data_IF_241887416666
#
_entry.id   IF_241887416666
#
_cell.length_a   1.000
_cell.length_b   1.000
_cell.length_c   1.000
_cell.angle_alpha   90.00
_cell.angle_beta   90.00
_cell.angle_gamma   90.00
#
_symmetry.space_group_name_H-M   'P 1'
#
loop_
_entity.id
_entity.type
_entity.pdbx_description
1 polymer ?
#
# COMPACT_ATOMS: atom_id res chain seq x y z
N UNK A 1 -11.60 -2.16 -24.92
CA UNK A 1 -12.30 -1.96 -23.50
C UNK A 1 -12.22 -0.21 -22.89
N UNK A 2 -12.92 -0.17 -22.28
CA UNK A 2 -13.15 1.72 -22.01
C UNK A 2 -11.77 1.68 -20.86
N UNK A 3 -11.21 3.20 -20.85
CA UNK A 3 -10.31 3.52 -20.44
C UNK A 3 -11.04 4.99 -19.69
N UNK A 4 -10.04 5.08 -18.49
CA UNK A 4 -10.63 6.31 -17.52
C UNK A 4 -9.43 6.97 -17.25
N UNK A 5 -9.52 8.33 -16.60
CA UNK A 5 -8.41 9.33 -16.73
C UNK A 5 -8.68 9.06 -15.33
N UNK A 6 -8.61 9.38 -14.43
CA UNK A 6 -8.15 9.97 -13.00
C UNK A 6 -7.33 10.82 -12.87
N UNK A 7 -7.86 12.30 -12.38
CA UNK A 7 -7.18 13.54 -12.55
C UNK A 7 -7.42 14.35 -11.02
N UNK A 8 -6.57 15.11 -11.24
CA UNK A 8 -6.59 15.81 -9.65
C UNK A 8 -5.71 17.24 -9.80
N UNK A 9 -6.46 18.39 -9.50
CA UNK A 9 -5.87 20.10 -9.77
C UNK A 9 -5.64 19.76 -11.32
N UNK A 10 -6.63 19.76 -12.34
CA UNK A 10 -6.18 19.72 -13.14
C UNK A 10 -5.08 18.74 -14.04
N UNK A 11 -4.18 18.04 -13.27
CA UNK A 11 -3.25 16.91 -13.83
C UNK A 11 -3.44 15.36 -14.36
N UNK A 12 -3.84 15.01 -15.11
CA UNK A 12 -3.47 13.80 -15.30
C UNK A 12 -3.16 12.71 -14.31
N UNK A 13 -3.24 12.02 -13.08
CA UNK A 13 -2.59 11.09 -11.89
C UNK A 13 -2.40 10.02 -12.65
N UNK A 14 -3.64 9.09 -13.55
CA UNK A 14 -3.53 7.88 -14.18
C UNK A 14 -4.63 7.58 -15.08
N UNK A 15 -4.19 6.97 -16.24
CA UNK A 15 -4.96 6.59 -17.22
C UNK A 15 -4.64 5.61 -17.61
N UNK A 16 -5.72 4.28 -17.69
CA UNK A 16 -5.72 3.12 -17.71
C UNK A 16 -7.41 2.03 -17.86
N UNK A 17 -7.59 1.04 -17.30
CA UNK A 17 -8.96 0.70 -17.01
C UNK A 17 -9.68 0.60 -15.91
N UNK A 18 -10.58 0.46 -16.08
CA UNK A 18 -11.20 0.75 -14.26
C UNK A 18 -10.25 -0.45 -13.37
N UNK A 19 -9.97 -1.87 -13.44
CA UNK A 19 -9.70 -2.76 -13.04
C UNK A 19 -7.80 -2.61 -12.90
N UNK A 20 -7.41 -2.01 -13.53
CA UNK A 20 -5.81 -1.65 -13.57
C UNK A 20 -5.58 -0.11 -12.49
N UNK A 21 -6.25 0.85 -12.42
CA UNK A 21 -6.28 1.36 -11.74
C UNK A 21 -6.85 1.31 -10.11
N UNK A 22 -7.84 0.08 -10.00
CA UNK A 22 -7.90 -0.09 -8.77
C UNK A 22 -7.10 -1.26 -8.42
N UNK A 23 -6.55 -1.81 -9.00
CA UNK A 23 -5.39 -3.18 -8.51
C UNK A 23 -4.05 -1.98 -8.09
N UNK A 24 -3.95 -1.52 -9.08
CA UNK A 24 -2.46 -1.03 -9.79
C UNK A 24 -2.59 0.58 -9.82
N UNK A 25 -2.92 0.92 -8.57
CA UNK A 25 -2.58 2.55 -7.93
C UNK A 25 -1.42 3.16 -8.17
N UNK A 26 -1.62 4.10 -9.32
CA UNK A 26 0.18 4.77 -9.58
C UNK A 26 0.74 5.97 -8.31
N UNK A 27 -0.61 6.25 -7.33
CA UNK A 27 -0.02 7.26 -6.64
C UNK A 27 -1.38 6.97 -4.84
N UNK A 28 -0.87 7.61 -3.78
CA UNK A 28 -1.92 7.14 -2.95
C UNK A 28 -3.36 8.18 -3.19
N UNK A 29 -3.52 9.24 -3.87
CA UNK A 29 -4.46 9.67 -4.14
C UNK A 29 -5.26 8.87 -5.59
N UNK A 30 -4.50 8.19 -6.43
CA UNK A 30 -5.40 7.69 -7.02
C UNK A 30 -5.93 5.81 -6.10
N UNK A 31 -5.42 5.80 -5.48
CA UNK A 31 -5.30 4.72 -4.32
C UNK A 31 -6.47 5.52 -3.23
N UNK A 32 -6.38 5.99 -2.85
CA UNK A 32 -7.68 6.56 -2.02
C UNK A 32 -9.25 7.33 -2.97
N UNK A 33 -8.81 7.64 -4.12
CA UNK A 33 -10.13 7.88 -4.60
C UNK A 33 -11.15 6.93 -5.20
N UNK A 34 -10.36 5.65 -5.86
CA UNK A 34 -10.92 4.62 -6.45
C UNK A 34 -11.45 3.53 -5.59
N UNK A 35 -12.20 3.03 -5.30
CA UNK A 35 -12.87 2.04 -4.56
C UNK A 35 -14.21 2.92 -3.46
N UNK A 36 -14.89 1.68 -2.88
CA UNK A 36 -15.89 2.28 -1.92
C UNK A 36 -15.99 1.29 -1.28
N UNK A 37 -15.60 0.74 0.71
CA UNK A 37 -15.07 2.49 0.87
C UNK A 37 -13.61 2.69 0.83
N UNK A 38 -13.08 3.32 0.97
CA UNK A 38 -11.39 3.93 0.30
C UNK A 38 -10.17 3.35 1.01
N UNK A 39 -9.25 3.04 0.41
CA UNK A 39 -8.12 2.53 0.73
C UNK A 39 -7.92 2.72 2.17
N UNK A 40 -7.48 1.96 3.45
CA UNK A 40 -6.64 2.10 4.54
C UNK A 40 -4.83 2.97 3.94
N UNK A 41 -5.07 3.54 4.54
CA UNK A 41 -3.31 4.04 4.68
C UNK A 41 -2.63 4.31 6.13
N UNK A 42 -2.04 3.08 6.06
CA UNK A 42 -0.55 3.21 7.23
C UNK A 42 0.40 3.68 7.58
N UNK A 43 1.30 4.59 7.97
CA UNK A 43 2.29 4.95 8.48
C UNK A 43 3.23 4.00 9.23
N UNK A 44 4.19 3.81 8.61
CA UNK A 44 5.18 2.78 9.15
C UNK A 44 6.48 3.01 9.04
N UNK A 45 7.68 2.26 8.95
CA UNK A 45 8.40 1.95 9.05
C UNK A 45 9.09 0.52 8.64
N UNK A 46 10.48 0.36 7.62
CA UNK A 46 10.66 -0.80 7.72
C UNK A 46 12.05 -1.22 8.08
N UNK A 47 11.55 -2.80 8.85
CA UNK A 47 12.82 -2.81 9.98
C UNK A 47 13.05 -4.42 8.41
N UNK A 48 14.13 -4.94 8.76
CA UNK A 48 15.29 -5.99 8.24
C UNK A 48 15.52 -7.29 9.79
N UNK A 49 14.63 -7.95 9.81
CA UNK A 49 15.23 -9.03 10.69
C UNK A 49 15.74 -10.53 9.75
N UNK A 50 17.29 -10.81 10.02
CA UNK A 50 17.68 -11.77 9.29
C UNK A 50 17.60 -10.75 7.57
N UNK A 51 16.73 -12.03 7.23
CA UNK A 51 16.82 -11.85 5.69
C UNK A 51 15.38 -11.75 4.99
N UNK A 52 14.36 -11.24 5.98
CA UNK A 52 13.06 -10.93 5.90
C UNK A 52 13.20 -9.17 5.71
N UNK A 53 12.44 -8.84 5.11
CA UNK A 53 11.88 -7.25 5.23
C UNK A 53 10.26 -7.48 6.29
N UNK A 54 10.36 -6.21 7.17
CA UNK A 54 8.88 -6.19 8.21
C UNK A 54 8.49 -4.58 7.75
N UNK A 55 7.50 -4.63 7.78
CA UNK A 55 7.03 -3.79 7.62
C UNK A 55 6.27 -3.14 9.37
N UNK A 56 6.74 -2.35 9.63
CA UNK A 56 6.28 -1.95 11.63
C UNK A 56 4.82 -1.22 11.90
N UNK A 57 4.67 -1.75 12.52
CA UNK A 57 2.96 -1.24 12.90
C UNK A 57 2.68 -1.29 14.14
N UNK A 58 3.12 0.39 14.59
CA UNK A 58 2.91 0.98 16.18
C UNK A 58 1.34 1.16 15.98
N UNK A 59 0.71 0.68 17.43
CA UNK A 59 -0.66 0.57 17.85
C UNK A 59 -0.70 0.89 19.30
N UNK A 60 -0.74 1.78 20.37
CA UNK A 60 -0.88 2.07 21.50
C UNK A 60 0.06 1.67 22.41
N UNK A 61 1.35 1.59 21.82
CA UNK A 61 2.68 1.49 22.11
C UNK A 61 2.85 0.01 22.34
N UNK A 62 1.94 -0.77 21.13
CA UNK A 62 2.53 -2.03 20.69
C UNK A 62 3.01 -2.07 19.70
N UNK A 63 3.91 -3.04 19.14
CA UNK A 63 5.07 -2.78 18.02
C UNK A 63 4.39 -4.27 17.41
N UNK A 64 4.23 -4.18 16.10
CA UNK A 64 3.59 -5.73 15.31
C UNK A 64 4.34 -5.61 14.18
N UNK A 65 5.21 -6.59 13.83
CA UNK A 65 6.00 -6.97 12.41
C UNK A 65 5.27 -7.79 11.35
N UNK A 66 4.58 -7.22 10.35
CA UNK A 66 3.87 -7.51 9.19
C UNK A 66 5.22 -8.06 8.38
N UNK A 67 5.04 -9.35 7.68
CA UNK A 67 5.99 -9.48 6.54
C UNK A 67 5.67 -9.00 5.62
N UNK A 68 6.79 -8.83 5.13
CA UNK A 68 6.75 -7.88 3.79
C UNK A 68 7.20 -9.01 2.64
N UNK A 69 6.36 -10.06 1.34
CA UNK A 69 6.67 -10.48 0.00
C UNK A 69 8.02 -10.18 -0.35
N UNK A 70 8.80 -11.23 -0.39
CA UNK A 70 10.11 -11.43 -1.06
C UNK A 70 9.84 -10.66 -2.71
N UNK A 71 9.07 -10.87 -3.35
CA UNK A 71 8.31 -9.87 -4.27
C UNK A 71 8.62 -8.61 -4.52
N UNK A 72 8.10 -7.76 -3.00
CA UNK A 72 8.10 -6.69 -3.08
C UNK A 72 9.86 -5.83 -2.33
N UNK A 73 10.31 -7.01 -1.81
CA UNK A 73 11.27 -6.54 -0.90
C UNK A 73 12.31 -5.80 -1.34
N UNK A 74 13.05 -6.43 -2.79
CA UNK A 74 13.55 -5.63 -3.42
C UNK A 74 13.95 -4.40 -4.20
N UNK A 75 12.26 -3.87 -4.41
CA UNK A 75 11.72 -2.52 -5.10
C UNK A 75 12.06 -1.52 -3.60
N UNK A 76 11.57 -1.99 -2.90
CA UNK A 76 11.40 -1.21 -1.08
C UNK A 76 12.90 -0.63 -0.76
N UNK A 77 13.95 -1.90 -1.29
CA UNK A 77 15.39 -1.68 -0.35
C UNK A 77 15.75 -0.41 -1.48
N UNK A 78 15.36 -0.42 -2.78
CA UNK A 78 16.07 0.46 -3.62
C UNK A 78 15.76 1.97 -3.19
N UNK A 79 14.12 2.28 -2.74
CA UNK A 79 13.10 3.57 -3.09
C UNK A 79 13.83 3.65 -1.75
N UNK A 80 13.99 3.02 -0.69
CA UNK A 80 13.93 3.78 1.04
C UNK A 80 15.17 2.75 1.47
N UNK A 81 16.44 3.36 2.10
CA UNK A 81 17.14 3.01 3.51
C UNK A 81 16.09 2.00 4.13
N UNK A 82 16.77 1.14 4.77
CA UNK A 82 16.42 -0.13 5.54
C UNK A 82 16.46 1.39 7.30
N UNK A 83 15.07 1.12 7.84
CA UNK A 83 14.18 1.88 8.82
C UNK A 83 13.80 3.41 7.99
N UNK A 84 13.70 3.44 6.52
CA UNK A 84 12.86 4.32 5.95
C UNK A 84 11.22 4.11 6.26
N UNK A 85 11.06 5.47 6.42
CA UNK A 85 9.05 5.38 6.59
C UNK A 85 8.24 5.43 5.22
N UNK A 86 7.38 4.37 5.01
CA UNK A 86 7.03 4.37 3.88
C UNK A 86 5.19 3.91 4.36
N UNK A 87 4.02 4.13 3.53
CA UNK A 87 2.97 4.26 3.65
C UNK A 87 2.32 2.62 3.22
N UNK A 88 2.16 2.12 4.26
CA UNK A 88 1.02 0.69 3.70
C UNK A 88 0.07 1.17 3.23
N UNK A 89 -0.65 0.89 1.84
CA UNK A 89 -1.99 0.53 1.61
C UNK A 89 -2.70 -0.45 1.25
N UNK A 90 -3.79 -0.60 1.82
CA UNK A 90 -4.44 -1.82 2.05
C UNK A 90 -6.10 -1.90 1.69
N UNK A 91 -6.27 -2.12 0.91
CA UNK A 91 -7.86 -2.61 0.65
C UNK A 91 -8.82 -3.33 1.60
N UNK A 92 -10.17 -2.61 2.04
CA UNK A 92 -10.88 -3.29 3.30
C UNK A 92 -11.20 -4.32 3.05
N UNK A 93 -11.82 -5.06 2.06
CA UNK A 93 -12.22 -6.24 1.57
C UNK A 93 -10.76 -7.35 1.84
N UNK A 94 -9.58 -6.94 2.21
CA UNK A 94 -8.17 -7.41 2.23
C UNK A 94 -8.13 -7.90 3.95
N UNK A 95 -9.22 -7.09 4.50
CA UNK A 95 -9.09 -7.20 6.34
C UNK A 95 -10.17 -8.27 6.48
N UNK A 96 -9.88 -9.21 7.00
CA UNK A 96 -10.87 -10.11 7.77
C UNK A 96 -10.35 -10.23 9.31
N UNK A 97 -11.63 -10.74 9.82
CA UNK A 97 -10.99 -10.85 11.33
C UNK A 97 -10.11 -12.45 11.39
N UNK A 98 -9.46 -12.64 12.31
CA UNK A 98 -8.53 -13.90 12.40
C UNK A 98 -9.37 -14.55 12.71
N UNK A 99 -10.68 -15.06 13.39
CA UNK A 99 -11.68 -16.17 13.64
C UNK A 99 -12.17 -16.46 12.15
N UNK A 100 -12.22 -15.45 10.92
CA UNK A 100 -12.41 -15.44 9.97
C UNK A 100 -11.96 -15.78 8.45
N UNK A 101 -10.87 -16.10 8.62
CA UNK A 101 -9.68 -15.89 8.16
C UNK A 101 -9.00 -17.65 7.31
#
# INVERSE_FOLDING_TARGET
>A
GDKIAVMRDGVVQQFGSPQDIYDRPANMFVAGFIGSPSMNFIRGKVQQEQQQLHFVLEHQGRSTLLPIPATQAAAIQRLSPVNGEIVLGIRPEHVTDAASA
#
